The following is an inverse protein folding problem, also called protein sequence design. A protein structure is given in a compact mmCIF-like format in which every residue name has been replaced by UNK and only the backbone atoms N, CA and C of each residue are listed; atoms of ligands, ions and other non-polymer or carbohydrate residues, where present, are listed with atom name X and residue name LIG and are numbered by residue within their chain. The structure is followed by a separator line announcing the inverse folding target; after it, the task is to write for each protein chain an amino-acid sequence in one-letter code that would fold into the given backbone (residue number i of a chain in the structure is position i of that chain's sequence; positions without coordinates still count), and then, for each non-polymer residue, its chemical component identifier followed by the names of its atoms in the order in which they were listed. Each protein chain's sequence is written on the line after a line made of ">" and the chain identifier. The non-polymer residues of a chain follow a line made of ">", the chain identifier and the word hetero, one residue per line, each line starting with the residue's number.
data_IF_137813274542
#
_entry.id   IF_137813274542
#
_cell.length_a   1.000
_cell.length_b   1.000
_cell.length_c   1.000
_cell.angle_alpha   90.00
_cell.angle_beta   90.00
_cell.angle_gamma   90.00
#
_symmetry.space_group_name_H-M   'P 1'
#
loop_
_entity.id
_entity.type
_entity.pdbx_description
1 polymer ?
#
# COMPACT_ATOMS: atom_id res chain seq x y z
N UNK A 1 31.34 1.52 -46.80
CA UNK A 1 29.83 1.15 -47.38
C UNK A 1 29.09 0.64 -46.28
N UNK A 2 27.76 1.24 -45.02
CA UNK A 2 27.64 0.56 -44.30
C UNK A 2 26.84 -0.45 -44.05
N UNK A 3 27.29 -2.10 -44.23
CA UNK A 3 26.03 -2.89 -44.23
C UNK A 3 25.30 -3.06 -42.80
N UNK A 4 25.23 -2.08 -42.34
CA UNK A 4 23.76 -1.82 -41.68
C UNK A 4 22.49 -2.69 -41.67
N UNK A 5 23.07 -4.56 -41.95
CA UNK A 5 21.59 -5.33 -41.92
C UNK A 5 20.56 -4.83 -41.83
N UNK A 6 19.75 -4.93 -42.71
CA UNK A 6 18.01 -4.57 -42.24
C UNK A 6 17.96 -5.53 -41.56
N UNK A 7 17.79 -6.74 -41.14
CA UNK A 7 17.87 -7.28 -40.46
C UNK A 7 17.79 -7.05 -38.56
N UNK A 8 18.67 -5.98 -38.56
CA UNK A 8 18.96 -5.07 -37.21
C UNK A 8 17.57 -4.08 -36.74
N UNK A 9 16.75 -3.75 -38.40
CA UNK A 9 15.77 -2.42 -38.18
C UNK A 9 14.96 -3.84 -37.52
N UNK A 10 14.82 -4.73 -38.78
CA UNK A 10 13.54 -6.00 -38.31
C UNK A 10 13.53 -6.34 -37.15
N UNK A 11 14.68 -6.78 -36.60
CA UNK A 11 15.08 -7.10 -35.12
C UNK A 11 14.27 -6.21 -34.26
N UNK A 12 14.44 -4.87 -33.94
CA UNK A 12 13.96 -3.87 -33.23
C UNK A 12 12.42 -3.94 -33.41
N UNK A 13 11.96 -3.82 -34.76
CA UNK A 13 10.48 -3.35 -35.09
C UNK A 13 9.67 -4.97 -34.50
N UNK A 14 10.62 -6.25 -34.49
CA UNK A 14 10.04 -7.39 -34.11
C UNK A 14 10.01 -7.02 -32.53
N UNK A 15 10.93 -6.71 -32.16
CA UNK A 15 11.11 -6.28 -30.36
C UNK A 15 9.88 -5.82 -29.66
N UNK A 16 9.74 -4.12 -30.46
CA UNK A 16 8.80 -3.26 -30.18
C UNK A 16 7.39 -3.86 -30.36
N UNK A 17 6.64 -4.43 -31.79
CA UNK A 17 5.72 -5.26 -31.82
C UNK A 17 5.36 -6.66 -31.26
N UNK A 18 6.54 -7.52 -30.48
CA UNK A 18 6.32 -8.33 -29.35
C UNK A 18 5.99 -7.50 -27.94
N UNK A 19 6.84 -6.34 -27.96
CA UNK A 19 6.43 -6.11 -26.83
C UNK A 19 5.31 -5.18 -26.66
N UNK A 20 5.03 -4.31 -27.57
CA UNK A 20 3.46 -4.12 -27.98
C UNK A 20 2.31 -5.10 -27.36
N UNK A 21 2.55 -6.25 -28.37
CA UNK A 21 1.78 -7.44 -28.61
C UNK A 21 1.50 -7.74 -26.67
N UNK A 22 2.61 -8.40 -26.43
CA UNK A 22 2.93 -7.98 -24.98
C UNK A 22 2.43 -7.41 -24.05
N UNK A 23 2.79 -5.70 -23.83
CA UNK A 23 1.83 -5.05 -22.89
C UNK A 23 0.67 -5.38 -23.07
N UNK A 24 -0.38 -5.17 -24.42
CA UNK A 24 -1.93 -5.53 -24.24
C UNK A 24 -2.13 -6.49 -24.03
N UNK A 25 -1.75 -7.99 -24.04
CA UNK A 25 -2.09 -8.98 -23.37
C UNK A 25 -1.85 -9.06 -21.85
N UNK A 26 -1.15 -8.78 -21.33
CA UNK A 26 -0.54 -7.95 -19.85
C UNK A 26 -1.98 -7.15 -19.61
N UNK A 27 -2.32 -5.83 -20.39
CA UNK A 27 -3.46 -5.38 -19.89
C UNK A 27 -4.28 -6.17 -19.54
N UNK A 28 -4.94 -6.93 -20.96
CA UNK A 28 -6.25 -7.50 -20.92
C UNK A 28 -6.24 -8.88 -20.01
N UNK A 29 -5.44 -9.55 -19.35
CA UNK A 29 -5.01 -10.14 -18.39
C UNK A 29 -5.13 -9.58 -17.23
N UNK A 30 -4.19 -8.65 -16.75
CA UNK A 30 -5.02 -8.17 -15.78
C UNK A 30 -6.22 -7.33 -15.19
N UNK A 31 -7.04 -6.84 -16.62
CA UNK A 31 -8.16 -6.67 -16.60
C UNK A 31 -9.12 -7.69 -16.40
N UNK A 32 -9.10 -9.19 -17.10
CA UNK A 32 -9.60 -10.33 -16.72
C UNK A 32 -9.16 -10.76 -15.34
N UNK A 33 -8.52 -10.50 -14.79
CA UNK A 33 -7.76 -10.78 -13.72
C UNK A 33 -8.58 -10.18 -12.51
N UNK A 34 -8.75 -8.68 -12.69
CA UNK A 34 -9.28 -7.71 -11.78
C UNK A 34 -11.04 -7.75 -11.81
N UNK A 35 -11.31 -8.14 -12.87
CA UNK A 35 -12.95 -8.59 -13.45
C UNK A 35 -13.04 -9.66 -12.54
N UNK A 36 -12.24 -11.13 -12.54
CA UNK A 36 -12.39 -12.03 -12.26
C UNK A 36 -12.09 -11.85 -10.44
N UNK A 37 -11.37 -11.22 -10.02
CA UNK A 37 -10.56 -11.05 -8.67
C UNK A 37 -11.65 -10.14 -8.15
N UNK A 38 -12.74 -9.18 -9.47
CA UNK A 38 -13.92 -8.41 -8.72
C UNK A 38 -14.91 -9.33 -8.59
N UNK A 39 -15.37 -10.66 -9.54
CA UNK A 39 -16.58 -11.20 -9.48
C UNK A 39 -16.39 -12.04 -8.39
N UNK A 40 -15.07 -13.04 -8.21
CA UNK A 40 -14.47 -14.05 -7.33
C UNK A 40 -14.98 -12.95 -6.03
N UNK A 41 -14.33 -11.85 -6.10
CA UNK A 41 -14.66 -11.16 -4.84
C UNK A 41 -15.97 -11.00 -4.58
N UNK A 42 -17.02 -10.32 -5.68
CA UNK A 42 -18.67 -10.11 -5.44
C UNK A 42 -19.32 -11.88 -5.10
N UNK A 43 -18.78 -12.68 -5.32
CA UNK A 43 -19.46 -14.32 -4.75
C UNK A 43 -18.85 -14.60 -3.75
N UNK A 44 -17.68 -14.67 -3.51
CA UNK A 44 -16.78 -14.72 -2.16
C UNK A 44 -17.18 -13.93 -1.01
N UNK A 45 -17.19 -12.69 -1.41
CA UNK A 45 -17.87 -11.72 -0.66
C UNK A 45 -19.55 -12.09 -0.30
N UNK A 46 -20.11 -12.46 -1.75
CA UNK A 46 -21.62 -12.82 -1.40
C UNK A 46 -21.70 -14.04 -0.38
N UNK A 47 -20.69 -15.20 -0.11
CA UNK A 47 -20.70 -16.27 0.70
C UNK A 47 -19.65 -16.47 1.89
N UNK A 48 -19.01 -15.75 2.18
CA UNK A 48 -18.40 -15.42 2.80
C UNK A 48 -18.14 -14.18 3.69
N UNK A 49 -18.64 -12.74 3.47
CA UNK A 49 -19.09 -11.23 4.35
C UNK A 49 -20.43 -12.07 4.57
N UNK A 50 -21.03 -13.00 4.11
CA UNK A 50 -21.61 -13.73 5.25
C UNK A 50 -21.24 -14.43 6.41
N UNK A 51 -19.97 -13.58 7.37
CA UNK A 51 -20.64 -13.42 8.34
C UNK A 51 -19.73 -12.31 8.66
N UNK A 52 -20.04 -11.36 9.04
CA UNK A 52 -18.94 -10.20 9.67
C UNK A 52 -18.37 -10.78 10.97
N UNK A 53 -17.23 -9.88 11.43
CA UNK A 53 -16.65 -10.01 12.72
C UNK A 53 -17.52 -9.83 14.06
N UNK A 54 -18.44 -9.30 13.79
CA UNK A 54 -19.83 -8.63 14.67
C UNK A 54 -20.29 -10.22 14.88
N UNK A 55 -20.50 -11.31 14.00
CA UNK A 55 -21.10 -12.76 14.09
C UNK A 55 -20.40 -13.64 15.20
N UNK A 56 -18.59 -12.99 14.89
CA UNK A 56 -18.15 -13.93 15.70
C UNK A 56 -17.41 -13.79 16.57
N UNK A 57 -17.64 -12.21 16.98
CA UNK A 57 -17.58 -11.88 18.07
C UNK A 57 -18.77 -10.12 18.26
N UNK A 58 -19.77 -10.42 19.36
CA UNK A 58 -20.54 -9.66 19.38
C UNK A 58 -19.97 -8.19 19.75
N UNK A 59 -18.71 -8.30 20.85
CA UNK A 59 -17.90 -6.99 21.11
C UNK A 59 -16.93 -6.33 20.53
N UNK A 60 -17.02 -6.55 19.14
CA UNK A 60 -16.43 -5.40 17.99
C UNK A 60 -17.15 -4.30 17.67
N UNK A 61 -16.64 -3.76 18.38
CA UNK A 61 -17.19 -2.42 18.01
C UNK A 61 -16.61 -1.24 17.09
N UNK A 62 -18.01 -1.39 16.40
CA UNK A 62 -17.31 -0.19 15.15
C UNK A 62 -17.06 1.21 15.42
N UNK A 63 -15.79 1.84 15.30
CA UNK A 63 -15.34 2.84 16.16
C UNK A 63 -14.85 4.35 15.27
N UNK A 64 -16.46 4.20 14.13
CA UNK A 64 -16.82 5.69 13.42
C UNK A 64 -15.97 6.42 13.95
N UNK A 65 -16.47 7.06 15.15
CA UNK A 65 -16.55 8.31 15.35
C UNK A 65 -14.39 8.30 15.56
N UNK A 66 -14.64 7.28 15.43
CA UNK A 66 -12.34 7.52 15.41
C UNK A 66 -12.10 7.40 14.04
N UNK A 67 -12.77 6.91 12.95
CA UNK A 67 -12.67 7.38 11.70
C UNK A 67 -13.30 8.56 11.06
N UNK A 68 -14.22 9.39 11.85
CA UNK A 68 -14.25 10.84 11.67
C UNK A 68 -13.37 11.54 11.95
N UNK A 69 -12.44 11.67 13.89
CA UNK A 69 -11.21 12.16 13.67
C UNK A 69 -10.58 12.14 12.66
N UNK A 70 -9.70 10.84 12.54
CA UNK A 70 -8.79 10.60 11.60
C UNK A 70 -8.77 11.26 10.27
N UNK A 71 -10.13 11.11 9.71
CA UNK A 71 -10.31 12.30 8.08
C UNK A 71 -10.16 13.36 8.73
N UNK A 72 -10.66 14.19 9.66
CA UNK A 72 -10.38 15.36 9.88
C UNK A 72 -8.77 16.14 10.83
N UNK A 73 -8.19 14.83 10.57
CA UNK A 73 -6.59 14.93 11.22
C UNK A 73 -5.64 14.99 10.15
N UNK A 74 -6.11 13.88 9.44
CA UNK A 74 -4.98 13.56 7.86
C UNK A 74 -4.29 14.80 7.36
N UNK A 75 -5.12 15.64 7.20
CA UNK A 75 -4.53 17.07 6.25
C UNK A 75 -3.11 17.02 6.92
N UNK A 76 -3.38 17.40 8.56
CA UNK A 76 -2.20 17.70 9.28
C UNK A 76 -1.69 16.67 9.93
N UNK A 77 -1.64 15.40 9.89
CA UNK A 77 -1.17 13.89 10.36
C UNK A 77 -0.30 13.97 8.72
N UNK A 78 -0.42 13.99 7.44
CA UNK A 78 0.48 13.80 6.15
C UNK A 78 1.28 14.94 6.61
N UNK A 79 1.21 16.52 6.14
CA UNK A 79 2.01 17.26 6.95
C UNK A 79 3.27 16.77 8.42
N UNK A 80 2.74 16.37 9.07
CA UNK A 80 3.57 15.92 10.12
C UNK A 80 4.50 14.88 9.96
N UNK A 81 3.85 14.19 9.12
CA UNK A 81 4.47 12.46 8.76
C UNK A 81 5.36 13.01 7.82
N UNK A 82 5.27 13.72 6.45
CA UNK A 82 6.36 14.20 5.62
C UNK A 82 7.88 14.60 6.48
N UNK A 83 7.45 15.98 7.42
CA UNK A 83 8.75 16.31 8.19
C UNK A 83 9.07 15.63 8.88
N UNK A 84 8.56 15.23 10.06
CA UNK A 84 8.76 14.82 11.27
C UNK A 84 9.43 12.70 11.06
N UNK A 85 8.22 12.52 10.98
CA UNK A 85 8.84 11.08 10.78
C UNK A 85 9.64 10.61 9.53
N UNK A 86 9.15 10.77 8.20
CA UNK A 86 10.33 10.48 6.86
C UNK A 86 11.54 10.89 7.12
N UNK A 87 11.60 12.33 7.32
CA UNK A 87 13.15 13.28 7.04
C UNK A 87 14.15 12.94 8.34
N UNK A 88 13.21 12.73 9.38
CA UNK A 88 14.53 12.76 10.65
C UNK A 88 14.35 12.10 11.41
N UNK A 89 13.34 10.55 10.75
CA UNK A 89 13.70 9.42 11.90
C UNK A 89 13.61 8.30 10.47
N UNK A 90 13.27 8.38 9.29
CA UNK A 90 13.32 6.77 8.36
C UNK A 90 14.85 7.54 7.57
N UNK A 91 14.83 8.63 7.01
CA UNK A 91 16.08 8.40 6.23
C UNK A 91 17.27 8.20 7.07
N UNK A 92 17.54 8.30 8.50
CA UNK A 92 18.54 8.00 8.63
C UNK A 92 18.43 6.59 9.11
N UNK A 93 17.69 6.09 9.54
CA UNK A 93 17.46 4.47 9.73
C UNK A 93 17.37 3.90 8.19
N UNK A 94 17.29 4.25 7.36
CA UNK A 94 17.29 3.54 6.12
C UNK A 94 18.82 3.74 5.60
N UNK A 95 19.30 4.96 5.65
CA UNK A 95 20.99 4.74 5.71
C UNK A 95 21.91 4.05 6.56
N UNK A 96 21.92 3.94 7.78
CA UNK A 96 22.45 3.09 8.80
C UNK A 96 22.29 1.27 7.83
N UNK A 97 20.78 1.30 8.13
CA UNK A 97 20.98 -0.09 7.50
C UNK A 97 21.66 -0.69 6.99
N UNK A 98 22.55 0.04 5.49
CA UNK A 98 23.93 -0.84 4.57
C UNK A 98 24.32 0.55 4.10
N UNK A 99 25.38 0.31 3.96
CA UNK A 99 26.47 1.19 2.72
C UNK A 99 25.90 1.81 1.88
N UNK A 100 25.31 0.99 1.07
CA UNK A 100 24.76 1.07 -0.60
C UNK A 100 23.95 2.04 -0.41
N UNK A 101 23.09 1.91 0.63
CA UNK A 101 22.03 3.54 1.03
C UNK A 101 22.40 4.22 1.87
N UNK A 102 23.50 4.77 2.34
CA UNK A 102 24.14 5.86 2.69
C UNK A 102 23.73 6.97 1.99
N UNK A 103 23.52 7.16 0.81
CA UNK A 103 22.81 8.49 -0.11
C UNK A 103 21.56 8.61 -0.18
N UNK A 104 20.80 7.70 0.65
CA UNK A 104 19.34 7.48 0.21
C UNK A 104 18.59 9.12 0.60
N UNK A 105 17.72 9.44 -0.31
CA UNK A 105 17.14 10.56 -0.25
C UNK A 105 15.52 10.37 -0.32
N UNK A 106 14.29 10.95 -0.13
CA UNK A 106 13.25 11.50 -0.67
C UNK A 106 12.92 12.67 -1.54
N UNK A 107 12.65 12.61 -2.78
CA UNK A 107 12.43 13.68 -3.77
C UNK A 107 10.95 14.18 -3.71
N UNK A 108 10.06 13.23 -3.36
CA UNK A 108 8.46 13.67 -3.00
C UNK A 108 8.16 12.50 -2.31
N UNK A 109 7.05 13.17 -1.00
CA UNK A 109 6.75 12.24 -0.41
C UNK A 109 5.05 12.88 0.14
N UNK A 110 4.09 12.07 0.14
CA UNK A 110 2.71 12.52 0.01
C UNK A 110 2.17 11.43 0.59
N UNK A 111 1.88 10.85 1.43
CA UNK A 111 0.61 9.67 2.00
C UNK A 111 -1.08 9.38 1.35
N UNK A 112 -0.29 10.60 0.11
CA UNK A 112 -2.27 11.04 -0.02
C UNK A 112 -2.89 11.76 0.46
N UNK A 113 -4.60 12.01 -0.17
CA UNK A 113 -5.82 12.18 0.67
C UNK A 113 -6.45 11.53 1.03
N UNK A 114 -6.62 10.33 1.24
CA UNK A 114 -7.31 9.15 1.40
C UNK A 114 -6.68 8.70 3.19
N UNK A 115 -7.46 8.94 4.16
CA UNK A 115 -6.95 8.42 5.35
C UNK A 115 -7.14 7.26 5.43
N UNK A 116 -6.04 6.30 6.15
CA UNK A 116 -6.37 4.76 6.53
C UNK A 116 -8.11 4.97 7.87
N UNK A 117 -8.31 3.22 7.67
CA UNK A 117 -9.85 3.56 8.14
C UNK A 117 -9.53 2.20 9.09
N UNK A 118 -10.42 2.17 10.47
CA UNK A 118 -10.30 1.31 11.58
C UNK A 118 -11.41 0.66 10.85
N UNK A 119 -11.77 -0.88 10.98
CA UNK A 119 -12.41 -2.08 10.97
C UNK A 119 -13.31 -1.63 12.34
N UNK A 120 -12.85 -2.59 12.93
CA UNK A 120 -13.12 -3.06 14.44
C UNK A 120 -12.22 -2.82 15.42
N UNK A 121 -12.46 -2.94 17.22
CA UNK A 121 -11.86 -2.67 17.99
C UNK A 121 -12.09 -4.00 18.81
N UNK A 122 -11.33 -4.93 19.30
CA UNK A 122 -11.63 -5.89 19.92
C UNK A 122 -10.80 -5.26 21.35
N UNK A 123 -11.34 -5.24 22.55
CA UNK A 123 -10.77 -5.23 23.86
C UNK A 123 -10.70 -6.68 24.64
N UNK A 124 -9.62 -7.21 25.16
CA UNK A 124 -9.55 -7.95 25.97
C UNK A 124 -9.73 -7.81 27.56
N UNK A 125 -10.57 -7.66 28.62
CA UNK A 125 -10.71 -7.30 29.99
C UNK A 125 -10.47 -8.91 30.56
N UNK A 126 -10.21 -9.95 30.18
CA UNK A 126 -10.33 -11.00 30.68
C UNK A 126 -9.12 -11.41 31.17
N UNK A 127 -8.07 -10.85 31.00
CA UNK A 127 -6.32 -11.08 31.58
C UNK A 127 -6.30 -10.70 33.27
N UNK A 128 -5.68 -12.01 33.85
CA UNK A 128 -5.49 -11.80 35.06
C UNK A 128 -4.31 -10.69 35.19
N UNK A 129 -4.18 -9.91 34.17
CA UNK A 129 -2.57 -9.19 34.78
C UNK A 129 -2.97 -7.41 34.41
N UNK A 130 -2.93 -6.82 35.12
CA UNK A 130 -2.54 -5.52 35.17
C UNK A 130 -2.85 -4.58 33.42
N UNK A 131 -3.23 -5.20 32.31
CA UNK A 131 -2.76 -4.81 31.19
C UNK A 131 -3.86 -4.93 30.52
N UNK A 132 -4.44 -3.46 29.55
CA UNK A 132 -5.62 -3.80 28.59
C UNK A 132 -4.85 -4.09 27.03
N UNK A 133 -5.15 -5.22 26.90
CA UNK A 133 -5.26 -5.65 25.25
C UNK A 133 -5.92 -5.26 24.43
N UNK A 134 -5.27 -4.98 23.27
CA UNK A 134 -6.78 -4.31 22.12
C UNK A 134 -5.94 -4.34 20.83
N UNK A 135 -6.85 -5.31 20.07
CA UNK A 135 -7.25 -5.38 18.95
C UNK A 135 -7.46 -4.71 17.98
N UNK A 136 -7.05 -3.92 16.83
CA UNK A 136 -7.93 -2.95 15.77
C UNK A 136 -7.39 -3.32 14.79
N UNK A 137 -8.33 -3.67 13.74
CA UNK A 137 -8.12 -3.92 12.51
C UNK A 137 -8.10 -2.58 11.76
N UNK A 138 -6.81 -2.61 11.09
CA UNK A 138 -6.41 -1.41 10.14
C UNK A 138 -6.41 -1.51 8.81
N UNK A 139 -7.36 -0.86 8.35
CA UNK A 139 -7.25 -0.59 6.66
C UNK A 139 -7.01 0.67 6.29
N UNK A 140 -5.34 0.19 4.48
CA UNK A 140 -4.89 1.67 4.50
C UNK A 140 -5.02 1.51 3.14
N UNK A 141 -6.14 1.84 2.14
CA UNK A 141 -6.02 1.91 0.65
C UNK A 141 -5.43 3.12 -0.04
N UNK A 142 -4.34 3.87 0.31
CA UNK A 142 -3.97 5.39 0.03
C UNK A 142 -3.48 5.49 -1.37
N UNK A 143 -3.92 6.66 -1.90
CA UNK A 143 -3.20 7.26 -3.24
C UNK A 143 -1.59 7.61 -2.62
N UNK A 144 -1.14 7.48 -2.06
CA UNK A 144 0.14 7.45 -1.65
C UNK A 144 1.02 7.74 -2.78
N UNK A 145 2.04 8.49 -2.94
CA UNK A 145 3.08 8.72 -3.71
C UNK A 145 4.32 9.19 -3.33
N UNK A 146 5.23 8.06 -3.06
CA UNK A 146 6.52 7.93 -2.29
C UNK A 146 7.32 8.16 -3.64
N UNK A 147 8.61 9.04 -3.88
CA UNK A 147 9.96 9.29 -4.58
C UNK A 147 10.69 9.38 -3.85
N UNK A 148 11.74 8.46 -4.17
CA UNK A 148 13.18 8.11 -3.31
C UNK A 148 14.52 8.28 -4.54
N UNK A 149 15.42 8.69 -3.94
CA UNK A 149 17.10 8.47 -4.89
C UNK A 149 17.90 7.83 -4.12
N UNK A 150 18.68 6.98 -4.59
CA UNK A 150 20.01 6.64 -3.99
C UNK A 150 20.87 6.39 -4.94
N UNK A 151 21.75 6.90 -4.63
CA UNK A 151 23.22 6.48 -5.92
C UNK A 151 22.88 7.09 -7.58
N UNK A 152 21.76 7.61 -7.18
CA UNK A 152 21.55 8.38 -8.74
C UNK A 152 20.51 7.23 -9.48
N UNK A 153 19.67 6.51 -8.57
CA UNK A 153 18.87 5.48 -9.03
C UNK A 153 17.31 6.47 -8.64
N UNK A 154 16.96 6.32 -9.68
CA UNK A 154 15.05 6.83 -8.96
C UNK A 154 14.39 5.46 -8.83
N UNK A 155 13.43 5.76 -7.60
CA UNK A 155 12.77 4.92 -7.42
C UNK A 155 11.54 5.32 -6.78
N UNK A 156 10.42 4.81 -7.00
CA UNK A 156 8.77 5.42 -6.84
C UNK A 156 7.73 4.04 -6.34
N UNK A 157 7.10 4.25 -5.45
CA UNK A 157 5.91 3.57 -4.67
C UNK A 157 4.55 4.33 -4.63
N UNK A 158 3.76 3.87 -5.78
CA UNK A 158 2.30 4.01 -5.97
C UNK A 158 1.35 3.73 -5.31
N UNK A 159 0.02 3.85 -5.17
CA UNK A 159 -0.87 3.34 -4.42
C UNK A 159 -0.71 2.01 -3.56
N UNK A 160 -0.50 2.49 -2.33
CA UNK A 160 -0.03 1.69 -1.36
C UNK A 160 -1.16 1.11 -0.29
N UNK A 161 -1.31 -0.09 -0.29
CA UNK A 161 -2.13 -1.06 0.66
C UNK A 161 -1.48 -1.35 1.80
N UNK A 162 -2.21 -1.43 2.72
CA UNK A 162 -2.09 -2.49 4.05
C UNK A 162 -3.24 -2.70 4.54
N UNK A 163 -3.72 -3.90 4.93
CA UNK A 163 -4.79 -4.43 5.80
C UNK A 163 -3.76 -4.96 6.51
N UNK A 164 -3.95 -5.07 7.90
CA UNK A 164 -3.70 -5.77 9.13
C UNK A 164 -4.07 -5.53 10.78
N UNK A 165 -4.21 -6.48 11.71
CA UNK A 165 -4.32 -6.40 12.63
C UNK A 165 -3.22 -5.59 14.13
N UNK A 166 -3.65 -4.61 14.62
CA UNK A 166 -2.80 -3.69 15.36
C UNK A 166 -2.91 -4.29 16.77
N UNK A 167 -2.31 -4.89 17.56
CA UNK A 167 -1.89 -5.36 18.74
C UNK A 167 -1.74 -4.42 19.59
N UNK A 168 -2.01 -3.90 20.58
CA UNK A 168 -1.77 -2.84 22.05
C UNK A 168 -1.58 -3.40 22.91
N UNK A 169 -0.47 -3.70 23.92
CA UNK A 169 -0.57 -4.05 25.53
C UNK A 169 -0.27 -3.10 26.10
#
# INVERSE_FOLDING_TARGET
>A
YYHFSVSWILLIVFIYLFRQHQRTQFKERHKMLTEINKNEEHYIKARLEELPSWVFFPDVERAEWVNRIIKQAWPYANKYIDKAIFRDVMVPMIRGTHPALADFSFEKLDLGEIPPRIGGVKVYTDNIRDQIMMDIEVFYAGDAHIKSKVKGIVCGVKDIQFVGDLRVN
#
